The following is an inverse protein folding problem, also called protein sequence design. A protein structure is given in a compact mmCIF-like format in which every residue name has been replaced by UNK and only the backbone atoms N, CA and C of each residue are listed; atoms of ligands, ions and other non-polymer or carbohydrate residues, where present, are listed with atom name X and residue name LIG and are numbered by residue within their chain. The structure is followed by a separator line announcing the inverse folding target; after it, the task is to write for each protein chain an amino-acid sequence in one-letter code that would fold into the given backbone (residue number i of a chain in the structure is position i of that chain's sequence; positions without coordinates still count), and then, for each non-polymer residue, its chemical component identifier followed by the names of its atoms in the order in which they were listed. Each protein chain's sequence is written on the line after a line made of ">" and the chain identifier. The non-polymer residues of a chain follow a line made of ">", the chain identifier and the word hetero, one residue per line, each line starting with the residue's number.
data_IF_834215820389
#
_entry.id   IF_834215820389
#
_cell.length_a   1.000
_cell.length_b   1.000
_cell.length_c   1.000
_cell.angle_alpha   90.00
_cell.angle_beta   90.00
_cell.angle_gamma   90.00
#
_symmetry.space_group_name_H-M   'P 1'
#
loop_
_entity.id
_entity.type
_entity.pdbx_description
1 polymer ?
#
# COMPACT_ATOMS: atom_id res chain seq x y z
N UNK A 1 -16.89 0.51 1.70
CA UNK A 1 -17.73 0.41 3.00
C UNK A 1 -17.47 -0.75 4.00
N UNK A 2 -17.24 -0.05 5.10
CA UNK A 2 -16.53 -1.45 6.39
C UNK A 2 -17.17 -1.48 7.15
N UNK A 3 -18.34 -2.53 6.90
CA UNK A 3 -19.59 -3.40 8.25
C UNK A 3 -18.60 -3.85 8.98
N UNK A 4 -18.71 -3.76 10.18
CA UNK A 4 -18.16 -4.34 11.52
C UNK A 4 -19.09 -6.10 11.70
N UNK A 5 -20.07 -5.92 10.79
CA UNK A 5 -20.37 -7.26 10.98
C UNK A 5 -20.21 -8.22 9.54
N UNK A 6 -19.30 -8.13 8.98
CA UNK A 6 -18.14 -8.37 8.01
C UNK A 6 -16.84 -8.85 8.17
N UNK A 7 -16.81 -9.90 8.38
CA UNK A 7 -15.33 -10.23 8.80
C UNK A 7 -14.56 -9.54 9.70
N UNK A 8 -13.59 -8.66 9.64
CA UNK A 8 -13.24 -8.32 11.01
C UNK A 8 -11.77 -6.84 10.39
N UNK A 9 -11.02 -6.81 10.89
CA UNK A 9 -10.17 -5.33 10.81
C UNK A 9 -9.34 -5.41 9.71
N UNK A 10 -8.95 -6.86 9.25
CA UNK A 10 -8.09 -6.87 8.01
C UNK A 10 -9.20 -6.88 6.85
N UNK A 11 -10.43 -6.85 7.13
CA UNK A 11 -11.01 -6.65 5.48
C UNK A 11 -11.63 -5.25 5.39
N UNK A 12 -11.68 -4.67 6.85
CA UNK A 12 -11.29 -2.81 6.69
C UNK A 12 -10.57 -2.92 6.21
N UNK A 13 -9.50 -3.12 6.39
CA UNK A 13 -7.79 -2.85 5.61
C UNK A 13 -8.07 -2.82 4.10
N UNK A 14 -8.33 -4.14 3.46
CA UNK A 14 -8.51 -4.55 2.26
C UNK A 14 -9.52 -3.22 1.69
N UNK A 15 -10.84 -3.32 2.05
CA UNK A 15 -11.74 -2.88 1.05
C UNK A 15 -11.39 -0.71 1.45
N UNK A 16 -10.72 -0.39 2.17
CA UNK A 16 -10.26 1.00 2.82
C UNK A 16 -8.99 1.05 1.83
N UNK A 17 -8.22 0.23 1.28
CA UNK A 17 -6.94 0.23 0.25
C UNK A 17 -7.53 0.20 -1.32
N UNK A 18 -8.73 -0.72 -1.20
CA UNK A 18 -8.99 -0.74 -3.07
C UNK A 18 -9.94 0.53 -3.08
N UNK A 19 -10.61 1.34 -1.84
CA UNK A 19 -11.20 2.34 -2.08
C UNK A 19 -10.51 3.55 -2.25
N UNK A 20 -9.36 3.55 -1.55
CA UNK A 20 -8.00 4.69 -1.99
C UNK A 20 -7.61 4.46 -3.77
N UNK A 21 -7.41 3.24 -3.74
CA UNK A 21 -6.51 2.55 -5.38
C UNK A 21 -7.91 3.11 -6.22
N UNK A 22 -9.34 2.70 -6.07
CA UNK A 22 -10.23 3.16 -6.61
C UNK A 22 -10.85 4.52 -7.42
N UNK A 23 -10.58 5.13 -6.07
CA UNK A 23 -11.23 6.95 -6.04
C UNK A 23 -9.84 7.47 -7.08
N UNK A 24 -8.97 7.03 -7.21
CA UNK A 24 -7.72 7.75 -7.85
C UNK A 24 -6.96 6.77 -9.67
N UNK A 25 -7.66 6.11 -9.99
CA UNK A 25 -7.07 4.99 -10.49
C UNK A 25 -8.65 4.75 -11.79
N UNK A 26 -9.87 4.82 -11.31
CA UNK A 26 -10.82 4.79 -11.80
C UNK A 26 -11.42 5.88 -13.04
N UNK A 27 -11.32 5.15 -14.45
CA UNK A 27 -11.39 6.14 -15.75
C UNK A 27 -10.20 6.39 -15.82
N UNK A 28 -8.86 6.14 -15.42
CA UNK A 28 -7.22 6.33 -16.04
C UNK A 28 -7.08 5.58 -16.85
N UNK A 29 -6.31 5.77 -17.93
CA UNK A 29 -5.37 4.84 -19.12
C UNK A 29 -4.62 4.26 -18.08
N UNK A 30 -3.95 2.83 -17.98
CA UNK A 30 -2.64 2.49 -17.87
C UNK A 30 -1.23 2.38 -18.68
N UNK A 31 -0.40 3.28 -18.24
CA UNK A 31 0.80 3.01 -19.15
C UNK A 31 1.61 2.54 -18.51
N UNK A 32 1.89 1.09 -18.59
CA UNK A 32 2.81 0.06 -18.27
C UNK A 32 4.18 0.43 -18.10
N UNK A 33 4.65 0.66 -16.57
CA UNK A 33 5.92 1.00 -15.76
C UNK A 33 6.56 -0.60 -16.13
N UNK A 34 7.58 -0.87 -16.79
CA UNK A 34 7.93 -2.32 -16.49
C UNK A 34 9.50 -1.75 -15.29
N UNK A 35 9.53 -3.03 -14.28
CA UNK A 35 10.09 -2.76 -13.60
C UNK A 35 10.24 -2.23 -12.48
N UNK A 36 8.79 -1.63 -12.13
CA UNK A 36 8.22 -0.85 -11.20
C UNK A 36 6.94 -1.93 -10.77
N UNK A 37 7.22 -2.31 -8.89
CA UNK A 37 6.25 -2.91 -8.30
C UNK A 37 5.85 -1.53 -6.87
N UNK A 38 4.08 -2.36 -6.85
CA UNK A 38 4.06 -2.18 -5.63
C UNK A 38 3.90 -2.70 -4.73
N UNK A 39 4.08 -2.37 -3.50
CA UNK A 39 3.99 -3.28 -2.31
C UNK A 39 3.30 -2.60 -0.75
N UNK A 40 2.34 -3.76 -0.84
CA UNK A 40 0.97 -3.49 0.40
C UNK A 40 1.36 -4.28 1.84
N UNK A 41 2.09 -3.86 2.52
CA UNK A 41 2.05 -3.95 3.99
C UNK A 41 1.35 -5.17 4.60
N UNK A 42 -0.15 -4.52 4.48
CA UNK A 42 -1.06 -5.19 5.36
C UNK A 42 -1.58 -4.76 6.68
N UNK A 43 -2.12 -5.35 7.42
CA UNK A 43 -2.28 -4.33 8.65
C UNK A 43 -1.46 -5.13 9.54
N UNK A 44 -0.53 -4.39 10.60
CA UNK A 44 1.08 -4.93 10.95
C UNK A 44 0.94 -4.38 12.46
N UNK A 45 0.79 -4.13 13.63
CA UNK A 45 1.12 -3.84 14.45
C UNK A 45 2.91 -3.63 14.49
N UNK A 46 3.76 -4.24 13.65
CA UNK A 46 4.86 -3.95 13.68
C UNK A 46 5.44 -2.76 12.46
N UNK A 47 4.62 -2.49 12.12
CA UNK A 47 4.47 -1.57 11.08
C UNK A 47 6.00 -0.43 11.01
N UNK A 48 6.31 0.07 11.89
CA UNK A 48 7.38 0.66 12.13
C UNK A 48 8.60 0.64 11.98
N UNK A 49 8.73 -1.34 12.70
CA UNK A 49 10.22 -1.59 12.45
C UNK A 49 10.06 -1.94 10.99
N UNK A 50 9.05 -2.73 10.86
CA UNK A 50 8.74 -3.77 9.68
C UNK A 50 8.91 -2.76 8.14
N UNK A 51 8.24 -1.41 7.67
CA UNK A 51 8.30 -1.01 7.02
C UNK A 51 9.83 -0.68 6.49
N UNK A 52 10.60 0.16 7.46
CA UNK A 52 11.70 0.18 7.63
C UNK A 52 12.53 -0.97 6.89
N UNK A 53 12.73 -1.45 7.50
CA UNK A 53 13.21 -3.05 6.80
C UNK A 53 13.11 -3.41 5.12
N UNK A 54 11.67 -3.45 5.34
CA UNK A 54 11.38 -3.52 3.89
C UNK A 54 12.35 -2.44 3.16
N UNK A 55 11.34 -1.37 3.19
CA UNK A 55 12.52 -0.20 2.33
C UNK A 55 13.72 -0.33 2.07
N UNK A 56 14.35 -0.70 3.76
CA UNK A 56 16.07 -1.10 3.02
C UNK A 56 16.62 -2.02 2.63
N UNK A 57 15.81 -3.35 2.54
CA UNK A 57 15.76 -4.52 1.86
C UNK A 57 16.06 -4.25 0.24
N UNK A 58 14.80 -3.44 0.06
CA UNK A 58 14.15 -3.45 -1.94
C UNK A 58 14.81 -2.35 -1.88
N UNK A 59 15.68 -1.05 -1.26
CA UNK A 59 16.80 -0.55 -1.62
C UNK A 59 17.76 -0.68 -2.10
N UNK A 60 18.67 -1.76 -1.19
CA UNK A 60 19.82 -2.51 -1.54
C UNK A 60 19.38 -3.78 -2.37
N UNK A 61 18.43 -3.61 -2.64
CA UNK A 61 18.57 -5.12 -4.20
C UNK A 61 17.98 -4.12 -5.70
N UNK A 62 18.06 -2.63 -5.18
CA UNK A 62 17.90 -1.76 -6.24
C UNK A 62 16.28 -1.77 -7.19
N UNK A 63 15.41 -2.19 -6.23
CA UNK A 63 13.94 -2.51 -6.76
C UNK A 63 13.40 -1.02 -6.99
N UNK A 64 12.91 -0.70 -7.85
CA UNK A 64 12.08 0.45 -8.39
C UNK A 64 10.56 -0.05 -7.52
N UNK A 65 10.34 0.59 -6.70
CA UNK A 65 8.95 0.62 -5.65
C UNK A 65 7.82 1.39 -5.26
N UNK A 66 7.23 1.38 -5.52
CA UNK A 66 5.98 1.73 -4.26
C UNK A 66 5.32 1.17 -3.42
N UNK A 67 5.41 2.01 -1.92
CA UNK A 67 4.56 1.50 -0.79
C UNK A 67 3.53 2.19 -0.27
N UNK A 68 2.81 1.25 -0.63
CA UNK A 68 1.05 1.69 -0.11
C UNK A 68 1.31 1.47 1.35
N UNK A 69 0.45 2.62 1.99
CA UNK A 69 0.10 2.52 3.43
C UNK A 69 1.36 2.78 4.11
N UNK A 70 1.94 3.26 4.18
CA UNK A 70 3.17 3.47 4.70
C UNK A 70 2.73 3.88 5.96
N UNK A 71 2.39 3.46 7.60
CA UNK A 71 2.56 4.55 8.76
C UNK A 71 3.39 4.49 10.07
N UNK A 72 4.69 3.93 9.39
CA UNK A 72 5.95 4.04 9.99
C UNK A 72 6.73 5.35 10.21
N UNK A 73 6.35 6.13 9.83
CA UNK A 73 6.75 7.46 10.76
C UNK A 73 5.57 8.51 11.21
N UNK A 74 3.89 8.22 10.75
CA UNK A 74 2.75 8.63 11.48
C UNK A 74 3.17 8.27 12.84
N UNK A 75 3.14 6.72 13.37
CA UNK A 75 3.21 6.12 14.34
C UNK A 75 4.59 6.41 15.30
N UNK A 76 5.29 7.30 14.56
CA UNK A 76 6.75 6.88 15.51
C UNK A 76 7.48 8.35 15.27
N UNK A 77 6.71 9.67 15.80
CA UNK A 77 6.70 10.69 15.80
C UNK A 77 7.63 10.95 16.62
N UNK A 78 8.90 11.97 16.70
CA UNK A 78 9.47 12.31 17.99
C UNK A 78 8.87 13.07 18.82
N UNK A 79 9.22 13.09 20.25
CA UNK A 79 8.96 14.04 21.17
C UNK A 79 9.91 15.12 21.27
N UNK A 80 9.89 16.03 20.01
CA UNK A 80 10.70 17.48 20.16
C UNK A 80 10.53 18.74 20.61
N UNK A 81 9.08 19.07 21.74
CA UNK A 81 7.88 19.61 21.25
C UNK A 81 6.99 20.37 20.49
N UNK A 82 6.79 19.98 19.42
CA UNK A 82 6.08 19.78 17.98
C UNK A 82 5.18 18.67 18.55
N UNK A 83 3.41 18.83 18.31
CA UNK A 83 3.06 17.48 18.01
C UNK A 83 2.70 17.75 16.53
N UNK A 84 3.17 16.63 15.64
CA UNK A 84 2.71 16.55 14.58
C UNK A 84 1.52 15.69 14.49
N UNK A 85 0.41 16.07 13.70
CA UNK A 85 -1.02 15.10 13.79
C UNK A 85 -0.61 14.63 12.40
N UNK A 86 -0.06 14.63 11.61
CA UNK A 86 0.72 13.78 10.44
C UNK A 86 2.01 14.03 10.39
N UNK A 87 2.86 12.67 9.68
CA UNK A 87 4.09 13.00 9.34
C UNK A 87 4.27 11.28 8.18
N UNK A 88 5.21 11.57 7.50
CA UNK A 88 5.57 10.43 6.53
C UNK A 88 4.31 9.99 5.69
N UNK A 89 4.06 9.07 5.41
CA UNK A 89 2.62 8.44 4.23
C UNK A 89 3.44 8.32 3.05
N UNK A 90 2.74 7.37 2.29
CA UNK A 90 2.43 7.07 0.73
C UNK A 90 1.93 8.80 0.21
N UNK A 91 2.76 9.13 -0.47
CA UNK A 91 2.55 10.25 -1.06
C UNK A 91 0.91 10.30 -2.22
N UNK A 92 0.27 10.62 -2.32
CA UNK A 92 -0.74 10.58 -3.04
C UNK A 92 -0.19 11.11 -4.78
N UNK A 93 0.54 11.77 -5.30
CA UNK A 93 0.98 11.44 -6.63
C UNK A 93 1.61 9.90 -6.44
N UNK A 94 2.31 9.22 -5.81
CA UNK A 94 2.92 7.53 -5.88
C UNK A 94 1.88 7.06 -5.86
N UNK A 95 0.26 7.17 -5.07
CA UNK A 95 -0.71 6.28 -5.20
C UNK A 95 -1.37 6.55 -6.63
N UNK A 96 -1.60 7.78 -7.72
CA UNK A 96 -2.08 8.13 -8.72
C UNK A 96 -0.61 7.12 -9.74
N UNK A 97 0.33 7.70 -9.64
CA UNK A 97 1.81 6.64 -10.24
C UNK A 97 1.32 4.70 -10.19
N UNK A 98 1.22 4.35 -9.05
CA UNK A 98 1.02 2.87 -8.71
C UNK A 98 -0.07 2.45 -9.71
N UNK A 99 -0.38 3.35 -10.25
CA UNK A 99 -1.51 2.25 -11.41
C UNK A 99 -0.57 1.78 -12.22
N UNK A 100 0.28 2.51 -12.98
CA UNK A 100 1.45 2.19 -14.00
C UNK A 100 2.36 1.39 -13.43
N UNK A 101 2.00 0.27 -12.03
CA UNK A 101 3.37 -0.26 -11.73
C UNK A 101 3.16 -1.64 -12.26
N UNK A 102 3.75 -2.82 -13.08
CA UNK A 102 3.70 -3.86 -13.60
C UNK A 102 3.15 -4.93 -12.54
N UNK A 103 3.79 -5.18 -11.07
CA UNK A 103 3.24 -5.81 -10.36
C UNK A 103 2.37 -5.21 -9.28
N UNK A 104 1.65 -5.73 -8.42
CA UNK A 104 1.08 -5.34 -7.16
C UNK A 104 1.43 -6.54 -5.99
N UNK A 105 2.59 -6.76 -4.82
CA UNK A 105 2.81 -8.19 -4.47
C UNK A 105 1.92 -6.69 -2.80
N UNK A 106 1.34 -8.29 -1.89
CA UNK A 106 0.29 -8.31 -1.07
C UNK A 106 1.79 -8.86 0.32
N UNK A 107 2.03 -8.57 1.19
CA UNK A 107 2.64 -9.22 2.15
C UNK A 107 1.68 -9.80 3.58
N UNK A 108 1.04 -9.57 2.85
CA UNK A 108 -0.56 -10.62 4.10
C UNK A 108 -1.47 -11.05 3.17
N UNK A 109 -1.67 -11.83 2.50
CA UNK A 109 -2.67 -12.72 1.92
C UNK A 109 -4.43 -12.26 2.37
N UNK A 110 -4.74 -12.11 3.31
CA UNK A 110 -5.32 -11.94 4.15
C UNK A 110 -6.18 -10.59 3.79
N UNK A 111 -5.51 -9.70 4.19
CA UNK A 111 -5.17 -8.03 4.19
C UNK A 111 -5.99 -7.55 2.65
N UNK A 112 -5.46 -8.40 1.35
CA UNK A 112 -5.91 -7.70 0.21
C UNK A 112 -6.15 -8.25 -0.99
N UNK A 113 -6.98 -9.20 -0.37
CA UNK A 113 -7.97 -9.60 -1.59
C UNK A 113 -8.57 -9.21 -2.48
N UNK A 114 -9.79 -8.65 -1.78
CA UNK A 114 -10.40 -7.31 -3.43
C UNK A 114 -9.50 -5.94 -4.14
N UNK A 115 -8.57 -5.81 -3.12
CA UNK A 115 -7.64 -4.90 -3.12
C UNK A 115 -6.73 -5.88 -5.05
N UNK A 116 -6.17 -6.76 -4.69
CA UNK A 116 -5.71 -7.39 -5.54
C UNK A 116 -6.18 -7.68 -6.49
N UNK A 117 -7.66 -8.34 -6.65
CA UNK A 117 -9.12 -8.52 -7.82
C UNK A 117 -8.74 -7.06 -8.50
N UNK A 118 -8.74 -5.87 -7.90
CA UNK A 118 -8.75 -4.97 -8.44
C UNK A 118 -8.04 -4.72 -9.17
N UNK A 119 -6.29 -4.60 -8.66
CA UNK A 119 -5.08 -4.65 -9.55
C UNK A 119 -5.20 -5.35 -10.32
N UNK A 120 -5.65 -6.30 -10.73
CA UNK A 120 -5.80 -7.70 -11.64
C UNK A 120 -6.24 -7.13 -12.61
N UNK A 121 -8.03 -6.45 -12.03
CA UNK A 121 -8.46 -5.42 -13.32
C UNK A 121 -8.25 -4.85 -14.16
N UNK A 122 -7.44 -3.86 -13.63
CA UNK A 122 -6.77 -3.25 -14.03
C UNK A 122 -5.47 -3.23 -15.16
N UNK A 123 -4.89 -4.98 -15.12
CA UNK A 123 -4.35 -5.33 -15.79
C UNK A 123 -2.66 -5.37 -14.91
N UNK A 124 -2.89 -5.45 -13.93
CA UNK A 124 -1.28 -5.35 -12.95
C UNK A 124 -1.19 -6.92 -12.82
N UNK A 125 0.62 -7.37 -12.62
CA UNK A 125 0.64 -8.98 -12.31
C UNK A 125 -0.28 -8.80 -10.82
N UNK A 126 -0.79 -9.66 -10.18
CA UNK A 126 -0.73 -9.46 -8.24
C UNK A 126 -0.03 -11.29 -8.30
N UNK A 127 0.52 -10.85 -6.64
CA UNK A 127 1.01 -12.00 -6.03
C UNK A 127 0.83 -11.68 -4.33
N UNK A 128 0.35 -12.51 -3.71
CA UNK A 128 0.01 -12.42 -2.28
C UNK A 128 1.03 -13.49 -1.71
N UNK A 129 1.98 -13.05 0.01
CA UNK A 129 2.27 -14.31 0.14
C UNK A 129 1.67 -14.15 2.10
#
# INVERSE_FOLDING_TARGET
>A
HTPAFVGSHVDGYDVMVKGVLENFWKGKERTEAAGTINIIPGFDGFCVGNNRELKRLLDLMGVSYTFIQDASDQYDTPSDGEYRMYDGGTKIEDVKAALNAEATLSLQHYNTRKTLEYCGEVGQATASF
#
